data_IF_896614851030
#
_entry.id   IF_896614851030
#
_cell.length_a   1.000
_cell.length_b   1.000
_cell.length_c   1.000
_cell.angle_alpha   90.00
_cell.angle_beta   90.00
_cell.angle_gamma   90.00
#
_symmetry.space_group_name_H-M   'P 1'
#
loop_
_entity.id
_entity.type
_entity.pdbx_description
1 polymer ?
#
# COMPACT_ATOMS: atom_id res chain seq x y z
N UNK A 1 -9.62 -15.43 35.63
CA UNK A 1 -9.86 -13.83 35.49
C UNK A 1 -9.64 -13.58 34.52
N UNK A 2 -10.18 -13.57 33.36
CA UNK A 2 -9.52 -12.82 32.01
C UNK A 2 -10.10 -12.00 31.70
N UNK A 3 -9.56 -10.44 32.39
CA UNK A 3 -10.20 -8.92 31.93
C UNK A 3 -9.67 -9.13 30.22
N UNK A 4 -10.94 -9.50 29.07
CA UNK A 4 -10.66 -9.06 28.03
C UNK A 4 -10.77 -7.36 28.16
N UNK A 5 -9.45 -6.56 27.63
CA UNK A 5 -9.36 -4.84 28.06
C UNK A 5 -10.54 -4.88 26.56
N UNK A 6 -11.97 -4.62 26.92
CA UNK A 6 -12.97 -4.00 25.32
C UNK A 6 -12.48 -2.58 25.41
N UNK A 7 -11.38 -2.25 24.29
CA UNK A 7 -11.42 -1.59 23.73
C UNK A 7 -12.50 -0.78 23.12
N UNK A 8 -12.96 0.59 24.14
CA UNK A 8 -14.24 1.19 23.65
C UNK A 8 -14.32 2.04 22.66
N UNK A 9 -13.90 1.53 21.21
CA UNK A 9 -13.97 2.72 20.07
C UNK A 9 -15.16 3.56 20.39
N UNK A 10 -14.95 4.77 20.53
CA UNK A 10 -15.53 6.04 20.20
C UNK A 10 -15.89 6.35 18.95
N UNK A 11 -16.83 7.02 18.37
CA UNK A 11 -17.17 7.16 17.01
C UNK A 11 -16.33 8.49 16.89
N UNK A 12 -15.25 8.84 16.08
CA UNK A 12 -14.52 9.76 15.78
C UNK A 12 -15.41 11.01 15.16
N UNK A 13 -14.65 12.76 15.89
CA UNK A 13 -15.41 13.12 15.39
C UNK A 13 -15.45 13.92 13.82
N UNK A 14 -16.30 14.17 13.45
CA UNK A 14 -16.64 14.91 12.11
C UNK A 14 -15.55 15.25 11.43
N UNK A 15 -14.76 16.14 11.93
CA UNK A 15 -13.22 16.62 11.38
C UNK A 15 -12.31 15.46 11.47
N UNK A 16 -12.35 14.31 12.44
CA UNK A 16 -11.20 13.12 11.92
C UNK A 16 -12.37 12.16 10.64
N UNK A 17 -12.95 12.07 10.96
CA UNK A 17 -13.68 11.34 10.17
C UNK A 17 -13.92 11.69 7.95
N UNK A 18 -13.87 12.78 8.81
CA UNK A 18 -13.09 14.41 6.96
C UNK A 18 -11.93 13.53 6.46
N UNK A 19 -11.23 13.69 7.70
CA UNK A 19 -9.43 13.27 7.30
C UNK A 19 -9.21 11.71 6.82
N UNK A 20 -10.15 11.02 7.62
CA UNK A 20 -9.98 9.26 7.47
C UNK A 20 -10.50 8.94 6.24
N UNK A 21 -11.86 10.21 5.62
CA UNK A 21 -12.55 9.70 4.32
C UNK A 21 -11.42 10.19 3.14
N UNK A 22 -10.41 11.64 3.38
CA UNK A 22 -9.39 11.86 2.09
C UNK A 22 -8.11 10.92 2.47
N UNK A 23 -7.69 10.68 3.07
CA UNK A 23 -7.00 9.28 2.86
C UNK A 23 -7.58 7.89 2.56
N UNK A 24 -8.66 7.19 2.63
CA UNK A 24 -9.06 6.22 1.86
C UNK A 24 -9.41 6.81 0.97
N UNK A 25 -9.82 7.80 0.07
CA UNK A 25 -9.92 8.32 -1.25
C UNK A 25 -8.36 8.13 -2.15
N UNK A 26 -7.51 8.49 -1.08
CA UNK A 26 -6.19 8.68 -1.58
C UNK A 26 -5.81 7.44 -2.17
N UNK A 27 -6.22 6.35 -0.96
CA UNK A 27 -5.56 4.58 -1.61
C UNK A 27 -6.58 4.19 -2.59
N UNK A 28 -7.67 4.35 -2.72
CA UNK A 28 -8.49 3.60 -3.37
C UNK A 28 -8.20 4.35 -5.15
N UNK A 29 -7.14 5.32 -5.30
CA UNK A 29 -7.13 5.07 -6.76
C UNK A 29 -5.98 4.09 -7.49
N UNK A 30 -5.91 3.50 -8.17
CA UNK A 30 -4.87 2.01 -8.91
C UNK A 30 -3.98 2.37 -8.53
N UNK A 31 -3.37 3.56 -9.73
CA UNK A 31 -1.99 4.03 -9.42
C UNK A 31 -1.50 4.28 -8.49
N UNK A 32 -2.30 4.70 -7.57
CA UNK A 32 -1.37 5.51 -5.99
C UNK A 32 -1.39 3.78 -5.63
N UNK A 33 -2.08 3.08 -5.38
CA UNK A 33 -1.91 1.78 -4.96
C UNK A 33 -1.20 1.08 -5.36
N UNK A 34 -0.12 1.43 -6.77
CA UNK A 34 0.68 0.69 -7.13
C UNK A 34 2.00 1.36 -6.69
N UNK A 35 1.99 3.03 -6.60
CA UNK A 35 2.74 3.38 -5.88
C UNK A 35 3.56 3.44 -4.70
N UNK A 36 2.22 2.99 -3.47
CA UNK A 36 2.42 2.51 -2.13
C UNK A 36 2.71 1.36 -2.23
N UNK A 37 2.49 0.38 -3.04
CA UNK A 37 2.94 -0.98 -3.33
C UNK A 37 4.52 -1.43 -3.57
N UNK A 38 5.10 -0.27 -4.66
CA UNK A 38 6.37 0.16 -5.02
C UNK A 38 6.82 0.77 -3.54
N UNK A 39 7.18 1.32 -3.32
CA UNK A 39 7.36 2.04 -1.89
C UNK A 39 7.56 1.07 -0.41
N UNK A 40 6.73 0.32 -0.60
CA UNK A 40 6.85 -0.92 0.55
C UNK A 40 8.03 -1.66 0.69
N UNK A 41 8.38 -1.98 -1.15
CA UNK A 41 9.48 -2.73 -1.11
C UNK A 41 10.55 -2.01 -1.04
N UNK A 42 11.05 -0.81 -1.38
CA UNK A 42 12.70 -0.01 -1.09
C UNK A 42 11.67 1.56 -1.63
N UNK A 43 12.65 2.30 -0.91
CA UNK A 43 12.20 3.78 -1.33
C UNK A 43 13.05 4.32 -2.48
N UNK A 44 11.53 4.77 -3.27
CA UNK A 44 12.38 4.97 -4.75
C UNK A 44 12.04 6.63 -5.30
N UNK A 45 12.83 7.11 -6.37
CA UNK A 45 12.84 8.08 -6.65
C UNK A 45 11.92 8.14 -7.59
N UNK A 46 11.60 9.36 -8.03
CA UNK A 46 10.79 9.87 -9.37
C UNK A 46 11.02 8.65 -10.74
N UNK A 47 11.53 8.74 -11.29
CA UNK A 47 12.49 8.03 -12.99
C UNK A 47 12.40 6.62 -12.17
N UNK A 48 12.99 6.42 -10.74
CA UNK A 48 12.72 5.02 -10.61
C UNK A 48 11.37 4.24 -10.66
N UNK A 49 10.58 4.75 -10.23
CA UNK A 49 8.84 4.73 -10.06
C UNK A 49 8.12 4.81 -11.64
N UNK A 50 8.61 5.76 -12.12
CA UNK A 50 7.83 6.07 -13.58
C UNK A 50 8.48 4.84 -14.42
N UNK A 51 9.78 4.55 -14.33
CA UNK A 51 9.86 3.34 -14.64
C UNK A 51 9.28 1.99 -15.28
N UNK A 52 9.14 1.74 -13.48
CA UNK A 52 8.70 0.45 -13.07
C UNK A 52 7.13 0.42 -13.50
N UNK A 53 6.24 1.74 -13.17
CA UNK A 53 5.66 1.59 -13.78
C UNK A 53 4.82 1.62 -15.31
N UNK A 54 5.96 2.33 -16.35
CA UNK A 54 5.38 2.34 -17.74
C UNK A 54 4.84 3.52 -17.52
N UNK A 55 5.25 4.45 -16.68
CA UNK A 55 4.54 5.86 -17.09
C UNK A 55 5.29 7.37 -16.88
N UNK A 56 5.00 8.64 -17.11
CA UNK A 56 5.70 9.82 -17.36
C UNK A 56 6.40 10.26 -16.08
N UNK A 57 7.22 10.40 -15.67
CA UNK A 57 7.86 11.19 -14.19
C UNK A 57 7.10 12.83 -14.23
N UNK A 58 5.99 12.90 -14.78
CA UNK A 58 5.12 13.95 -14.56
C UNK A 58 4.25 13.41 -13.82
N UNK A 59 3.30 12.67 -14.91
CA UNK A 59 2.15 11.64 -14.05
C UNK A 59 2.80 10.95 -12.54
N UNK A 60 3.77 10.68 -12.02
CA UNK A 60 4.38 9.81 -10.95
C UNK A 60 4.47 11.39 -9.82
N UNK A 61 4.85 12.45 -10.38
CA UNK A 61 5.17 13.67 -9.61
C UNK A 61 3.57 13.91 -8.93
N UNK A 62 3.13 14.25 -9.92
CA UNK A 62 1.57 14.25 -9.69
C UNK A 62 0.86 13.56 -8.79
N UNK A 63 0.97 12.37 -8.90
CA UNK A 63 0.43 10.99 -8.01
C UNK A 63 1.02 11.48 -6.50
N UNK A 64 2.83 11.37 -6.41
CA UNK A 64 3.37 11.27 -4.97
C UNK A 64 2.88 13.25 -4.21
N UNK A 65 2.34 13.97 -5.22
CA UNK A 65 2.29 15.63 -4.26
C UNK A 65 0.98 14.61 -3.54
N UNK A 66 -0.11 14.21 -4.41
CA UNK A 66 -1.66 13.76 -4.04
C UNK A 66 -1.08 13.25 -2.74
N UNK A 67 -0.38 11.61 -2.26
CA UNK A 67 -0.05 11.39 -1.22
C UNK A 67 0.51 11.61 -0.25
N UNK A 68 1.56 13.19 -0.83
CA UNK A 68 2.24 13.78 0.13
C UNK A 68 1.13 14.86 0.89
N UNK A 69 0.25 15.03 0.45
CA UNK A 69 -1.22 16.12 1.15
C UNK A 69 -1.87 15.40 2.03
N UNK A 70 -1.91 13.84 2.29
CA UNK A 70 -2.92 13.14 2.75
C UNK A 70 -1.78 11.95 3.87
N UNK A 71 -0.35 12.49 3.76
CA UNK A 71 0.49 11.88 4.16
C UNK A 71 0.31 10.41 4.42
N UNK A 72 0.26 9.88 3.05
CA UNK A 72 0.60 8.28 2.85
C UNK A 72 2.27 8.65 2.78
N UNK A 73 3.02 9.60 1.97
CA UNK A 73 4.37 9.32 1.44
C UNK A 73 4.96 10.34 2.49
N UNK A 74 6.17 10.29 2.52
CA UNK A 74 7.08 11.46 2.77
C UNK A 74 7.97 11.35 1.84
N UNK A 75 9.00 12.32 1.87
CA UNK A 75 9.94 12.78 0.61
C UNK A 75 11.48 13.33 2.11
N UNK A 76 12.55 12.97 1.30
CA UNK A 76 13.84 13.62 1.33
C UNK A 76 14.65 13.32 0.36
N UNK A 77 15.36 14.57 0.88
CA UNK A 77 16.73 15.08 -0.34
C UNK A 77 17.78 13.92 -0.23
N UNK A 78 18.48 13.36 -1.26
CA UNK A 78 20.04 12.27 -1.20
C UNK A 78 20.27 13.06 -2.29
N UNK A 79 20.90 13.99 -2.31
CA UNK A 79 22.26 14.63 -3.29
C UNK A 79 21.43 15.57 -4.41
N UNK A 80 21.54 15.22 -5.34
CA UNK A 80 20.26 15.78 -6.61
C UNK A 80 19.22 15.24 -6.52
N UNK A 81 18.76 14.06 -5.80
CA UNK A 81 17.62 13.24 -6.20
C UNK A 81 16.57 13.69 -4.93
N UNK A 82 15.84 13.46 -5.14
CA UNK A 82 14.37 13.34 -4.01
C UNK A 82 13.90 12.34 -4.25
N UNK A 83 13.98 11.09 -3.10
CA UNK A 83 13.67 9.69 -2.52
C UNK A 83 12.38 9.93 -1.64
N UNK A 84 11.76 9.02 -2.24
CA UNK A 84 10.30 8.72 -1.29
C UNK A 84 10.40 7.50 -0.87
N UNK A 85 9.76 7.45 0.40
CA UNK A 85 9.23 6.51 1.17
C UNK A 85 7.35 6.42 1.85
N UNK A 86 7.09 5.10 2.44
CA UNK A 86 6.28 5.37 3.40
C UNK A 86 5.96 6.23 4.29
N UNK A 87 4.89 6.98 5.08
CA UNK A 87 5.25 7.84 6.07
C UNK A 87 5.60 7.44 7.10
N UNK A 88 5.45 5.85 7.69
CA UNK A 88 5.94 5.66 8.55
C UNK A 88 5.08 3.95 8.19
N UNK A 89 5.59 3.05 10.06
CA UNK A 89 5.18 1.60 9.65
C UNK A 89 3.57 1.12 9.41
N UNK A 90 2.73 2.45 9.67
CA UNK A 90 1.18 1.97 10.27
C UNK A 90 0.81 2.39 8.81
N UNK A 91 1.49 2.85 7.64
CA UNK A 91 0.77 3.09 6.32
C UNK A 91 1.27 1.41 5.91
N UNK A 92 2.30 1.23 5.97
CA UNK A 92 2.73 -0.39 5.93
C UNK A 92 1.72 -1.00 6.18
N UNK A 93 1.67 -1.52 7.75
CA UNK A 93 0.84 -1.97 8.38
C UNK A 93 -1.01 -2.22 7.62
N UNK A 94 -1.31 -0.68 7.64
CA UNK A 94 -2.72 -0.96 6.54
C UNK A 94 -2.88 -1.53 5.47
N UNK A 95 -1.78 -1.31 4.78
CA UNK A 95 -1.43 -1.87 3.34
C UNK A 95 -1.59 -3.44 3.50
N UNK A 96 -0.78 -4.57 4.47
CA UNK A 96 -0.33 -5.48 4.32
C UNK A 96 -1.74 -6.23 5.24
N UNK A 97 -2.57 -5.58 5.97
CA UNK A 97 -3.83 -6.39 6.59
C UNK A 97 -4.98 -5.95 5.30
N UNK A 98 -5.02 -5.02 4.62
CA UNK A 98 -6.01 -4.78 3.75
C UNK A 98 -5.96 -5.93 2.42
N UNK A 99 -4.29 -6.41 2.43
CA UNK A 99 -4.25 -7.47 1.11
C UNK A 99 -4.08 -8.74 1.74
N UNK A 100 -3.63 -9.02 3.15
CA UNK A 100 -3.80 -10.40 3.66
C UNK A 100 -5.42 -11.02 3.97
N UNK A 101 -6.68 -9.72 4.30
CA UNK A 101 -8.15 -9.74 3.92
C UNK A 101 -8.13 -10.00 2.30
N UNK A 102 -7.65 -9.54 1.83
CA UNK A 102 -8.28 -10.31 0.16
C UNK A 102 -7.49 -11.49 -0.26
N UNK A 103 -6.23 -11.65 0.07
CA UNK A 103 -5.66 -13.14 -0.35
C UNK A 103 -6.27 -14.09 0.60
N UNK A 104 -6.61 -13.76 2.01
CA UNK A 104 -6.79 -15.24 2.71
C UNK A 104 -8.80 -15.80 1.99
N UNK A 105 -8.95 -14.83 0.72
CA UNK A 105 -10.35 -15.53 0.28
C UNK A 105 -9.67 -16.30 -0.55
N UNK A 106 -8.47 -16.48 -0.81
CA UNK A 106 -7.97 -17.20 -2.19
C UNK A 106 -6.87 -18.49 -1.15
N UNK A 107 -7.52 -19.33 -0.85
CA UNK A 107 -7.32 -20.58 -0.57
C UNK A 107 -5.74 -20.84 -0.02
N UNK A 108 -5.62 -21.15 1.17
CA UNK A 108 -4.47 -21.21 1.91
C UNK A 108 -4.72 -23.19 2.03
N UNK A 109 -3.73 -23.66 1.07
CA UNK A 109 -4.01 -25.21 0.91
C UNK A 109 -3.58 -25.58 2.40
N UNK A 110 -4.68 -25.88 3.10
CA UNK A 110 -4.75 -26.76 4.48
C UNK A 110 -5.56 -25.92 5.51
N UNK A 111 -6.51 -24.76 5.25
CA UNK A 111 -7.75 -24.82 5.60
C UNK A 111 -7.09 -24.34 7.57
N UNK A 112 -5.96 -23.84 7.82
CA UNK A 112 -5.32 -23.10 8.98
C UNK A 112 -5.28 -21.66 9.03
N UNK A 113 -5.97 -21.09 9.59
CA UNK A 113 -5.42 -19.03 9.68
C UNK A 113 -4.22 -19.64 9.92
N UNK A 114 -3.50 -18.69 8.94
CA UNK A 114 -2.39 -18.11 9.18
C UNK A 114 -1.98 -16.83 10.35
N UNK A 115 -2.63 -16.91 11.25
CA UNK A 115 -2.38 -16.06 12.32
C UNK A 115 -0.94 -16.11 13.02
N UNK A 116 -0.13 -15.67 12.26
CA UNK A 116 1.38 -14.86 12.89
C UNK A 116 2.20 -13.84 11.84
N UNK A 117 2.35 -13.10 12.19
CA UNK A 117 3.62 -12.22 11.44
C UNK A 117 5.04 -12.91 11.24
N UNK A 118 5.48 -12.27 10.12
CA UNK A 118 6.80 -13.19 9.61
C UNK A 118 6.83 -14.06 8.81
N UNK A 119 6.08 -14.46 7.30
CA UNK A 119 7.24 -14.68 6.42
C UNK A 119 7.22 -13.61 4.85
N UNK A 120 7.70 -12.79 4.90
CA UNK A 120 7.91 -11.98 3.73
C UNK A 120 8.26 -12.69 2.21
N UNK A 121 8.77 -14.00 2.42
CA UNK A 121 9.66 -15.07 1.63
C UNK A 121 7.90 -15.01 0.65
N UNK A 122 6.78 -15.28 1.36
CA UNK A 122 5.75 -16.34 0.58
C UNK A 122 4.74 -14.89 -0.18
N UNK A 123 4.95 -14.02 0.44
CA UNK A 123 4.39 -12.94 -0.37
C UNK A 123 5.20 -12.11 -1.61
N UNK A 124 6.34 -12.45 -1.63
CA UNK A 124 7.62 -12.03 -2.56
C UNK A 124 6.86 -12.96 -3.87
N UNK A 125 6.86 -14.20 -3.65
CA UNK A 125 6.83 -15.19 -4.47
C UNK A 125 5.38 -15.31 -5.44
N UNK A 126 4.71 -15.03 -4.47
CA UNK A 126 3.48 -14.85 -5.65
C UNK A 126 2.73 -13.81 -6.04
N UNK A 127 3.48 -12.64 -5.60
CA UNK A 127 3.26 -11.16 -6.45
C UNK A 127 4.61 -11.00 -7.40
N UNK A 128 5.69 -11.98 -7.39
CA UNK A 128 6.52 -11.86 -8.70
C UNK A 128 5.65 -12.41 -9.82
N UNK A 129 5.03 -13.48 -10.08
CA UNK A 129 4.54 -14.61 -10.28
C UNK A 129 3.39 -14.19 -11.08
N UNK A 130 2.48 -13.32 -10.12
CA UNK A 130 1.17 -12.46 -10.82
C UNK A 130 1.29 -11.59 -11.58
N UNK A 131 2.33 -10.60 -11.44
CA UNK A 131 2.39 -9.61 -12.22
C UNK A 131 3.45 -9.26 -13.44
N UNK A 132 4.08 -10.43 -13.69
CA UNK A 132 4.92 -10.52 -14.88
C UNK A 132 4.36 -11.73 -16.14
N UNK A 133 2.55 -11.86 -16.17
CA UNK A 133 2.04 -12.02 -17.19
C UNK A 133 1.12 -10.88 -17.68
N UNK A 134 1.18 -10.88 -18.65
CA UNK A 134 1.11 -9.78 -19.67
C UNK A 134 -0.72 -10.03 -19.57
N UNK A 135 -1.83 -9.51 -19.71
CA UNK A 135 -2.88 -9.95 -19.70
C UNK A 135 -3.26 -8.95 -21.10
N UNK A 136 -3.13 -10.46 -21.79
CA UNK A 136 -3.86 -10.18 -23.24
C UNK A 136 -5.24 -10.61 -23.29
N UNK A 137 -6.55 -10.55 -23.71
CA UNK A 137 -7.32 -10.53 -23.68
C UNK A 137 -8.88 -10.69 -22.93
N UNK A 138 -9.39 -10.12 -22.77
CA UNK A 138 -10.87 -10.35 -23.03
C UNK A 138 -11.85 -9.12 -22.66
N UNK A 139 -12.05 -9.04 -23.55
CA UNK A 139 -13.22 -7.68 -23.98
C UNK A 139 -13.88 -8.53 -25.65
N UNK A 140 -14.68 -9.47 -25.76
CA UNK A 140 -15.51 -9.45 -26.60
C UNK A 140 -17.42 -9.53 -25.16
#
# INVERSE_FOLDING_TARGET
MNETAQTTFSVPSPGELEQLTELHKAMGDYTRMRILWYLMQKDSCVSELAQKMEVTESAISHQLRALRIVRLVQSRKAGKSVIYSLQDEHIRWILEETYGSFSGIKNCPGGQLCSRHHDVECFLLDFFLHFTTPRAEVWI
#
